data_IF_816519969136
#
_entry.id   IF_816519969136
#
_cell.length_a   1.000
_cell.length_b   1.000
_cell.length_c   1.000
_cell.angle_alpha   90.00
_cell.angle_beta   90.00
_cell.angle_gamma   90.00
#
_symmetry.space_group_name_H-M   'P 1'
#
loop_
_entity.id
_entity.type
_entity.pdbx_description
1 polymer ?
#
# COMPACT_ATOMS: atom_id res chain seq x y z
N UNK A 1 -10.52 -83.02 35.37
CA UNK A 1 -10.30 -82.59 33.96
C UNK A 1 -9.27 -81.64 34.17
N UNK A 2 -8.25 -81.60 33.76
CA UNK A 2 -6.84 -80.41 33.80
C UNK A 2 -7.43 -78.96 32.77
N UNK A 3 -7.45 -77.99 32.71
CA UNK A 3 -7.17 -76.65 32.21
C UNK A 3 -6.42 -76.59 31.41
N UNK A 4 -6.30 -76.29 30.17
CA UNK A 4 -4.87 -76.25 29.38
C UNK A 4 -4.44 -74.71 29.51
N UNK A 5 -3.12 -75.32 29.70
CA UNK A 5 -1.86 -74.09 30.02
C UNK A 5 -1.69 -73.23 28.93
N UNK A 6 -2.16 -72.81 28.27
CA UNK A 6 -2.23 -71.52 27.18
C UNK A 6 -2.60 -70.46 27.64
N UNK A 7 -3.00 -70.25 28.78
CA UNK A 7 -2.89 -68.88 29.51
C UNK A 7 -1.44 -68.38 30.19
N UNK A 8 -0.23 -68.69 30.27
CA UNK A 8 1.01 -68.46 30.54
C UNK A 8 1.33 -66.96 29.50
N UNK A 9 1.09 -66.45 30.46
CA UNK A 9 1.04 -64.95 29.52
C UNK A 9 2.68 -64.34 29.28
N UNK A 10 3.11 -65.10 30.16
CA UNK A 10 5.21 -65.21 29.42
C UNK A 10 5.89 -66.73 28.48
N UNK A 11 4.81 -66.76 27.79
CA UNK A 11 4.87 -67.91 26.84
C UNK A 11 6.05 -66.88 25.65
N UNK A 12 7.67 -67.52 25.32
CA UNK A 12 8.11 -66.52 24.72
C UNK A 12 7.85 -66.50 23.49
N UNK A 13 6.90 -67.69 22.70
CA UNK A 13 6.78 -67.92 22.10
C UNK A 13 5.52 -67.58 21.13
N UNK A 14 4.91 -66.33 21.97
CA UNK A 14 3.65 -65.82 21.57
C UNK A 14 4.09 -64.27 20.97
N UNK A 15 3.55 -64.35 19.44
CA UNK A 15 3.93 -63.10 18.93
C UNK A 15 3.05 -61.88 19.81
N UNK A 16 3.48 -60.97 20.72
CA UNK A 16 2.63 -59.45 21.06
C UNK A 16 2.63 -59.00 20.01
N UNK A 17 1.76 -57.91 20.30
CA UNK A 17 1.48 -56.89 18.82
C UNK A 17 2.13 -55.81 19.31
N UNK A 18 3.30 -55.22 18.79
CA UNK A 18 4.17 -54.02 18.79
C UNK A 18 3.40 -53.37 17.84
N UNK A 19 3.47 -52.19 18.61
CA UNK A 19 3.31 -50.64 17.83
C UNK A 19 4.31 -50.60 17.18
N UNK A 20 3.92 -50.04 15.66
CA UNK A 20 4.68 -49.52 14.60
C UNK A 20 5.20 -48.06 14.99
N UNK A 21 6.33 -48.15 14.66
CA UNK A 21 7.19 -46.45 15.46
C UNK A 21 6.74 -45.88 13.51
N UNK A 22 6.32 -44.86 13.89
CA UNK A 22 5.74 -44.03 13.28
C UNK A 22 7.35 -43.16 12.54
N UNK A 23 8.02 -43.13 11.80
CA UNK A 23 9.05 -42.38 10.56
C UNK A 23 9.08 -41.13 11.27
N UNK A 24 8.02 -40.40 10.84
CA UNK A 24 7.85 -39.05 10.85
C UNK A 24 7.96 -38.62 12.51
N UNK A 25 7.78 -39.17 13.48
CA UNK A 25 7.92 -38.92 14.64
C UNK A 25 9.32 -39.27 15.67
N UNK A 26 9.87 -40.17 14.66
CA UNK A 26 11.27 -40.69 15.02
C UNK A 26 12.52 -39.81 14.58
N UNK A 27 12.22 -38.77 13.32
CA UNK A 27 12.77 -38.00 13.12
C UNK A 27 12.56 -36.67 13.36
N UNK A 28 13.59 -35.81 14.48
CA UNK A 28 13.61 -34.86 15.18
C UNK A 28 13.53 -33.55 14.10
N UNK A 29 13.92 -33.64 12.70
CA UNK A 29 14.44 -32.60 11.75
C UNK A 29 13.23 -32.09 11.25
N UNK A 30 12.22 -33.44 10.90
CA UNK A 30 10.83 -33.25 10.53
C UNK A 30 10.23 -32.74 12.05
N UNK A 31 10.39 -32.62 12.73
CA UNK A 31 9.20 -32.41 13.92
C UNK A 31 9.40 -30.77 13.90
N UNK A 32 10.91 -30.47 14.01
CA UNK A 32 11.52 -29.14 14.13
C UNK A 32 10.92 -28.42 12.70
N UNK A 33 11.11 -29.11 11.85
CA UNK A 33 10.61 -27.96 10.71
C UNK A 33 9.39 -28.11 10.28
N UNK A 34 8.45 -28.91 10.69
CA UNK A 34 6.57 -28.86 11.42
C UNK A 34 6.41 -28.21 12.62
N UNK A 35 7.07 -28.06 13.48
CA UNK A 35 7.04 -26.80 14.32
C UNK A 35 7.43 -25.02 13.48
N UNK A 36 8.65 -24.98 13.06
CA UNK A 36 8.98 -23.90 12.61
C UNK A 36 7.72 -23.59 11.52
N UNK A 37 7.31 -24.39 10.50
CA UNK A 37 6.03 -23.87 9.91
C UNK A 37 5.18 -23.22 10.38
N UNK A 38 4.56 -24.45 11.07
CA UNK A 38 3.22 -23.84 12.21
C UNK A 38 3.61 -22.42 13.09
N UNK A 39 4.70 -22.15 13.37
CA UNK A 39 5.12 -20.73 13.67
C UNK A 39 4.97 -19.50 13.04
N UNK A 40 5.78 -20.10 11.63
CA UNK A 40 5.78 -19.25 10.41
C UNK A 40 4.07 -18.61 10.05
N UNK A 41 3.33 -19.59 9.80
CA UNK A 41 1.97 -19.39 9.65
C UNK A 41 1.27 -18.41 10.62
N UNK A 42 1.60 -18.93 11.69
CA UNK A 42 1.24 -18.13 13.07
C UNK A 42 1.35 -16.78 12.81
N UNK A 43 2.46 -16.45 12.52
CA UNK A 43 3.58 -14.82 12.57
C UNK A 43 3.06 -14.45 11.70
N UNK A 44 2.64 -14.81 10.57
CA UNK A 44 1.71 -14.58 9.20
C UNK A 44 3.47 -14.49 7.88
N UNK A 45 4.50 -14.80 8.12
CA UNK A 45 5.24 -15.05 7.39
C UNK A 45 5.66 -15.60 6.39
N UNK A 46 4.80 -16.95 6.57
CA UNK A 46 4.87 -17.68 5.22
C UNK A 46 4.45 -17.26 3.92
N UNK A 47 4.61 -17.31 2.87
CA UNK A 47 3.51 -17.22 1.41
C UNK A 47 2.21 -17.71 1.66
N UNK A 48 1.59 -16.77 2.60
CA UNK A 48 0.09 -17.40 2.41
C UNK A 48 -0.47 -17.94 1.35
N UNK A 49 -0.84 -19.02 0.93
CA UNK A 49 -2.01 -19.53 0.04
C UNK A 49 -3.12 -19.23 0.83
N UNK A 50 -3.27 -17.88 1.34
CA UNK A 50 -4.51 -17.41 1.79
C UNK A 50 -5.63 -17.97 0.93
N UNK A 51 -6.71 -18.61 0.82
CA UNK A 51 -7.91 -18.84 -0.50
C UNK A 51 -8.40 -16.93 0.37
N UNK A 52 -8.74 -17.06 -1.44
CA UNK A 52 -9.44 -15.87 -1.89
C UNK A 52 -10.29 -15.05 -1.13
N UNK A 53 -11.19 -15.52 -0.67
CA UNK A 53 -12.16 -15.17 0.58
C UNK A 53 -11.70 -14.36 1.68
N UNK A 54 -10.55 -15.23 2.35
CA UNK A 54 -9.48 -14.73 3.93
C UNK A 54 -9.26 -13.25 2.99
N UNK A 55 -8.06 -13.36 2.13
CA UNK A 55 -7.87 -12.15 1.28
C UNK A 55 -8.90 -10.90 1.70
N UNK A 56 -9.70 -11.22 0.86
CA UNK A 56 -10.89 -10.11 0.99
C UNK A 56 -11.09 -9.83 2.03
N UNK A 57 -12.10 -10.59 2.89
CA UNK A 57 -12.15 -10.32 4.52
C UNK A 57 -11.64 -9.00 5.17
N UNK A 58 -9.90 -10.00 4.89
CA UNK A 58 -9.03 -8.81 5.71
C UNK A 58 -8.72 -7.83 5.03
N UNK A 59 -8.72 -7.28 3.58
CA UNK A 59 -9.07 -6.04 3.78
C UNK A 59 -10.26 -5.36 3.44
N UNK A 60 -11.06 -5.80 3.25
CA UNK A 60 -12.69 -5.57 3.93
C UNK A 60 -12.48 -4.67 5.01
N UNK A 61 -11.83 -5.37 6.10
CA UNK A 61 -11.84 -4.57 7.73
C UNK A 61 -10.37 -3.91 7.57
N UNK A 62 -9.42 -4.18 6.97
CA UNK A 62 -8.13 -2.44 6.75
C UNK A 62 -9.03 -1.77 6.28
N UNK A 63 -9.71 -1.38 5.18
CA UNK A 63 -10.66 -0.94 4.48
C UNK A 63 -11.51 0.29 5.71
N UNK A 64 -12.38 -0.39 6.00
CA UNK A 64 -13.53 0.19 6.97
C UNK A 64 -12.12 0.51 8.05
N UNK A 65 -11.72 0.00 8.83
CA UNK A 65 -10.71 1.11 9.89
C UNK A 65 -10.25 2.53 9.20
N UNK A 66 -10.06 1.96 8.21
CA UNK A 66 -9.09 3.34 7.66
C UNK A 66 -10.22 4.37 7.14
N UNK A 67 -11.05 4.15 6.63
CA UNK A 67 -12.56 4.86 6.66
C UNK A 67 -12.45 5.57 8.05
N UNK A 68 -13.27 4.51 9.16
CA UNK A 68 -13.48 5.40 10.43
C UNK A 68 -12.52 6.22 10.75
N UNK A 69 -11.28 6.08 10.66
CA UNK A 69 -10.08 7.15 10.90
C UNK A 69 -9.73 8.06 10.15
N UNK A 70 -10.09 7.84 8.88
CA UNK A 70 -10.08 9.29 7.93
C UNK A 70 -11.24 10.18 8.19
N UNK A 71 -12.67 9.71 8.39
CA UNK A 71 -13.81 10.27 8.81
C UNK A 71 -13.58 11.00 10.29
N UNK A 72 -12.71 10.39 10.98
CA UNK A 72 -12.68 11.20 12.65
C UNK A 72 -11.41 12.18 12.39
N UNK A 73 -10.43 11.94 11.37
CA UNK A 73 -9.42 12.94 10.66
C UNK A 73 -10.12 13.81 10.68
N UNK A 74 -11.20 14.36 9.53
CA UNK A 74 -11.67 15.04 8.82
C UNK A 74 -12.65 15.38 10.08
N UNK A 75 -13.18 15.17 10.79
CA UNK A 75 -14.33 16.32 11.82
C UNK A 75 -12.81 16.68 12.98
N UNK A 76 -11.86 15.61 13.09
CA UNK A 76 -10.74 16.84 14.12
C UNK A 76 -10.32 17.56 13.56
N UNK A 77 -10.09 17.72 11.94
CA UNK A 77 -9.80 19.29 11.51
C UNK A 77 -10.15 20.45 12.22
N UNK A 78 -9.42 21.21 12.46
CA UNK A 78 -9.63 22.58 13.12
C UNK A 78 -10.35 23.54 12.34
N UNK A 79 -11.22 24.34 12.35
CA UNK A 79 -11.39 25.52 11.19
C UNK A 79 -10.01 25.99 10.67
N UNK A 80 -9.68 26.85 11.63
CA UNK A 80 -8.37 26.91 11.50
C UNK A 80 -7.32 26.25 10.03
N UNK A 81 -7.41 24.91 10.47
CA UNK A 81 -6.94 23.93 9.70
C UNK A 81 -7.32 23.84 8.24
N UNK A 82 -9.06 24.05 8.07
CA UNK A 82 -9.67 24.07 7.16
C UNK A 82 -9.45 25.37 6.02
N UNK A 83 -9.46 26.80 6.86
CA UNK A 83 -8.77 27.67 6.26
C UNK A 83 -7.37 28.08 5.68
N UNK A 84 -6.49 27.06 6.57
CA UNK A 84 -5.00 27.43 6.30
C UNK A 84 -5.06 26.33 4.53
N UNK A 85 -5.83 25.35 4.83
CA UNK A 85 -5.64 24.50 3.89
C UNK A 85 -6.39 25.14 2.64
N UNK A 86 -7.64 25.67 2.34
CA UNK A 86 -7.74 26.67 1.80
C UNK A 86 -7.21 27.51 1.14
N UNK A 87 -6.87 28.24 2.04
CA UNK A 87 -5.21 29.38 1.39
C UNK A 87 -4.23 28.89 0.88
N UNK A 88 -3.65 27.82 1.03
CA UNK A 88 -2.77 26.98 -0.14
C UNK A 88 -2.96 26.84 -0.87
N UNK A 89 -4.31 25.99 -1.12
CA UNK A 89 -4.98 25.84 -2.97
C UNK A 89 -5.47 26.71 -3.38
N UNK A 90 -5.45 27.97 -3.08
CA UNK A 90 -5.83 29.22 -3.34
C UNK A 90 -4.29 29.75 -4.17
N UNK A 91 -3.32 29.68 -3.39
CA UNK A 91 -2.21 30.12 -3.79
C UNK A 91 -1.31 29.15 -4.80
N UNK A 92 -1.90 28.01 -4.30
CA UNK A 92 -1.34 26.81 -5.50
C UNK A 92 -1.84 27.25 -6.96
N UNK A 93 -2.81 27.28 -6.86
CA UNK A 93 -3.52 27.69 -8.08
C UNK A 93 -3.28 28.98 -8.95
N UNK A 94 -2.91 30.42 -8.15
CA UNK A 94 -2.23 31.56 -8.47
C UNK A 94 -1.30 31.17 -9.13
N UNK A 95 -0.27 30.40 -8.41
CA UNK A 95 1.42 29.87 -9.19
C UNK A 95 1.22 29.49 -10.82
N UNK A 96 -0.01 28.41 -10.30
CA UNK A 96 -0.01 27.67 -11.36
C UNK A 96 -0.59 28.58 -13.11
N UNK A 97 -1.50 29.66 -12.60
CA UNK A 97 -1.94 30.70 -13.22
C UNK A 97 -0.78 31.69 -14.41
N UNK A 98 -0.18 32.18 -13.17
CA UNK A 98 1.34 33.05 -13.04
C UNK A 98 2.22 32.04 -14.33
N UNK A 99 2.91 30.36 -13.89
CA UNK A 99 3.79 29.56 -14.88
C UNK A 99 2.80 29.61 -16.08
N UNK A 100 1.56 29.57 -16.13
CA UNK A 100 0.68 29.54 -17.96
C UNK A 100 1.03 30.77 -18.55
N UNK A 101 0.82 31.72 -17.87
CA UNK A 101 0.69 33.38 -18.48
C UNK A 101 2.18 33.68 -19.12
N UNK A 102 3.44 33.39 -18.13
CA UNK A 102 4.16 33.11 -18.77
C UNK A 102 4.85 32.29 -19.73
N UNK A 103 4.20 30.89 -19.96
CA UNK A 103 4.62 30.25 -20.76
C UNK A 103 4.08 30.86 -22.44
N UNK A 104 2.38 31.06 -22.00
CA UNK A 104 1.72 31.85 -22.94
C UNK A 104 2.54 33.01 -23.60
N UNK A 105 3.35 33.83 -22.93
CA UNK A 105 4.30 35.12 -23.34
C UNK A 105 5.57 34.55 -23.85
N UNK A 106 6.21 33.69 -23.71
CA UNK A 106 7.23 33.20 -24.05
C UNK A 106 6.82 32.41 -25.38
N UNK A 107 5.82 31.85 -25.59
CA UNK A 107 5.21 31.14 -26.84
C UNK A 107 4.50 31.80 -27.66
N UNK A 108 4.64 33.67 -26.98
CA UNK A 108 3.74 34.41 -28.57
C UNK A 108 4.63 34.81 -29.01
N UNK A 109 4.08 34.99 -31.05
CA UNK A 109 4.90 35.35 -31.63
C UNK A 109 5.49 36.49 -31.72
N UNK A 110 6.68 36.71 -31.92
CA UNK A 110 7.36 37.77 -31.86
C UNK A 110 6.95 39.25 -32.67
N UNK A 111 6.12 39.22 -33.36
CA UNK A 111 5.35 40.44 -34.01
C UNK A 111 4.39 41.02 -32.59
N UNK A 112 3.58 40.16 -31.83
CA UNK A 112 3.45 40.92 -30.96
C UNK A 112 3.96 41.01 -29.68
N UNK A 113 5.60 40.02 -29.50
CA UNK A 113 6.15 40.86 -28.63
C UNK A 113 6.93 42.71 -28.60
N UNK A 114 6.88 42.99 -30.32
CA UNK A 114 7.83 44.13 -30.82
C UNK A 114 6.37 45.03 -31.04
N UNK A 115 5.59 45.09 -31.09
CA UNK A 115 4.07 45.62 -30.82
C UNK A 115 4.30 46.77 -30.10
N UNK A 116 5.04 46.89 -29.30
CA UNK A 116 4.68 48.57 -28.18
C UNK A 116 5.72 49.38 -28.75
N UNK A 117 7.05 48.49 -29.75
CA UNK A 117 8.13 49.39 -30.19
C UNK A 117 7.70 50.19 -31.11
N UNK A 118 7.01 49.54 -32.32
CA UNK A 118 6.65 50.14 -33.67
C UNK A 118 5.45 51.02 -33.58
N UNK A 119 4.78 50.97 -32.07
CA UNK A 119 3.97 52.23 -32.05
C UNK A 119 4.64 53.96 -31.48
N UNK A 120 5.80 53.36 -30.90
CA UNK A 120 6.85 54.82 -30.61
C UNK A 120 7.29 55.67 -31.79
N UNK A 121 7.84 54.67 -33.19
CA UNK A 121 8.32 55.21 -34.27
C UNK A 121 7.71 56.05 -34.65
N UNK A 122 6.35 55.57 -34.73
CA UNK A 122 5.46 56.29 -35.73
C UNK A 122 4.75 57.66 -35.20
N UNK A 123 4.56 57.83 -33.32
CA UNK A 123 4.78 58.74 -33.44
C UNK A 123 5.99 60.41 -33.54
N UNK A 124 7.28 59.57 -34.07
CA UNK A 124 8.37 60.06 -33.70
C UNK A 124 8.26 60.79 -35.37
N UNK A 125 7.72 60.05 -36.00
CA UNK A 125 8.25 60.29 -37.63
C UNK A 125 6.26 61.48 -37.85
N UNK A 126 5.85 62.01 -36.44
CA UNK A 126 4.77 63.13 -37.25
C UNK A 126 5.17 64.17 -36.85
N UNK A 127 6.37 64.57 -35.95
CA UNK A 127 6.90 65.56 -35.25
C UNK A 127 8.22 65.82 -35.77
N UNK A 128 8.82 66.28 -37.60
CA UNK A 128 9.17 66.91 -38.16
C UNK A 128 8.79 67.86 -38.40
N UNK A 129 9.30 69.51 -38.07
CA UNK A 129 9.15 70.63 -38.65
C UNK A 129 9.46 70.97 -40.27
N UNK A 130 8.58 71.01 -40.67
CA UNK A 130 8.13 71.82 -42.16
C UNK A 130 9.33 73.38 -42.03
N UNK A 131 10.30 73.22 -42.81
CA UNK A 131 11.10 74.37 -42.30
C UNK A 131 10.84 75.34 -43.69
#
# INVERSE_FOLDING_TARGET
MAEPDYIDKDNPELIKPQKLINPVKTSRNHQDLHRELRMNQKRGLAPQNKPELQKVMERRKRDQVFKQKEEEAQKKKSDLEIELLKRQQKLEQLELDKQKIQEEQENAPEFVKVKGNLRRTAQESSEAPDS
#
